data_IF_295780368203
#
_entry.id   IF_295780368203
#
_cell.length_a   1.000
_cell.length_b   1.000
_cell.length_c   1.000
_cell.angle_alpha   90.00
_cell.angle_beta   90.00
_cell.angle_gamma   90.00
#
_symmetry.space_group_name_H-M   'P 1'
#
loop_
_entity.id
_entity.type
_entity.pdbx_description
1 polymer ?
#
# COMPACT_ATOMS: atom_id res chain seq x y z
N UNK A 1 2.07 7.08 -5.54
CA UNK A 1 3.15 8.25 -4.49
C UNK A 1 4.51 7.34 -3.96
N UNK A 2 4.49 5.89 -3.49
CA UNK A 2 5.78 5.76 -2.48
C UNK A 2 6.57 5.44 -4.15
N UNK A 3 5.71 4.87 -5.17
CA UNK A 3 7.56 4.71 -5.96
C UNK A 3 7.97 6.46 -6.56
N UNK A 4 7.46 7.30 -6.89
CA UNK A 4 7.05 8.60 -7.40
C UNK A 4 8.56 8.97 -6.06
N UNK A 5 8.40 9.38 -5.53
CA UNK A 5 9.33 9.74 -3.92
C UNK A 5 10.40 9.19 -4.02
N UNK A 6 10.43 7.80 -4.46
CA UNK A 6 12.14 7.20 -4.32
C UNK A 6 12.76 8.05 -5.39
N UNK A 7 11.94 8.40 -6.91
CA UNK A 7 12.66 8.43 -7.68
C UNK A 7 13.66 10.51 -7.21
N UNK A 8 12.59 10.68 -6.15
CA UNK A 8 12.81 12.45 -5.86
C UNK A 8 14.45 11.90 -4.71
N UNK A 9 14.51 11.32 -3.86
CA UNK A 9 15.13 10.92 -3.23
C UNK A 9 17.26 10.31 -3.62
N UNK A 10 16.76 10.22 -4.86
CA UNK A 10 18.06 9.90 -5.72
C UNK A 10 18.38 11.03 -6.09
N UNK A 11 20.18 11.38 -6.05
CA UNK A 11 20.15 12.48 -6.83
C UNK A 11 20.48 12.44 -8.49
N UNK A 12 19.67 12.44 -9.11
CA UNK A 12 19.84 11.95 -10.91
C UNK A 12 19.72 13.20 -11.33
N UNK A 13 20.46 14.14 -11.91
CA UNK A 13 20.25 14.84 -12.94
C UNK A 13 19.80 14.72 -14.23
N UNK A 14 18.59 15.27 -14.04
CA UNK A 14 17.45 14.53 -15.50
C UNK A 14 16.79 16.02 -15.32
N UNK A 15 17.06 16.58 -17.00
CA UNK A 15 16.24 17.86 -17.81
C UNK A 15 15.07 17.42 -17.61
N UNK A 16 13.75 18.37 -17.42
CA UNK A 16 12.41 18.24 -17.93
C UNK A 16 12.33 17.93 -19.07
N UNK A 17 11.77 16.65 -19.30
CA UNK A 17 11.32 16.50 -20.97
C UNK A 17 9.48 16.33 -20.50
N UNK A 18 9.36 17.80 -21.41
CA UNK A 18 7.82 18.03 -21.63
C UNK A 18 7.26 16.73 -22.45
N UNK A 19 6.38 15.85 -22.15
CA UNK A 19 5.93 15.08 -23.08
C UNK A 19 4.17 15.15 -23.13
N UNK A 20 3.86 15.68 -24.23
CA UNK A 20 2.65 15.74 -24.46
C UNK A 20 1.89 14.92 -24.74
N UNK A 21 1.34 14.79 -23.98
CA UNK A 21 -0.13 13.10 -24.37
C UNK A 21 -0.46 13.25 -25.18
N UNK A 22 -0.44 11.99 -25.69
CA UNK A 22 -0.45 11.35 -27.07
C UNK A 22 -2.26 10.11 -26.65
N UNK A 23 -3.44 10.92 -26.75
CA UNK A 23 -4.43 9.89 -26.39
C UNK A 23 -4.56 8.93 -27.56
N UNK A 24 -4.04 7.93 -26.77
CA UNK A 24 -4.59 6.68 -28.02
C UNK A 24 -5.53 5.99 -27.04
N UNK A 25 -7.32 6.04 -27.71
CA UNK A 25 -7.77 5.41 -27.05
C UNK A 25 -8.24 4.05 -26.88
N UNK A 26 -8.62 3.24 -25.94
CA UNK A 26 -9.20 2.47 -25.18
C UNK A 26 -9.84 1.28 -26.42
N UNK A 27 -9.21 0.19 -26.99
CA UNK A 27 -9.80 -0.34 -27.74
C UNK A 27 -11.39 -1.53 -27.34
N UNK A 28 -11.03 -1.66 -25.87
CA UNK A 28 -12.26 -2.48 -25.58
C UNK A 28 -12.90 -1.43 -24.32
N UNK A 29 -13.43 -0.46 -24.83
CA UNK A 29 -14.18 -0.28 -23.70
C UNK A 29 -15.69 0.11 -24.30
N UNK A 30 -16.73 -1.30 -23.69
CA UNK A 30 -18.01 -1.41 -23.93
C UNK A 30 -18.70 -1.76 -23.08
N UNK A 31 -18.45 -1.71 -21.60
CA UNK A 31 -19.53 -1.53 -20.66
C UNK A 31 -19.22 -0.03 -19.72
N UNK A 32 -20.00 0.56 -19.38
CA UNK A 32 -20.09 1.71 -18.13
C UNK A 32 -20.00 0.86 -16.83
N UNK A 33 -19.16 1.34 -15.89
CA UNK A 33 -19.32 0.63 -14.88
C UNK A 33 -20.75 0.70 -14.17
N UNK A 34 -21.15 -0.89 -14.53
CA UNK A 34 -22.51 -1.20 -13.65
C UNK A 34 -22.48 -1.29 -12.09
N UNK A 35 -22.19 -0.60 -11.55
CA UNK A 35 -22.11 -0.40 -9.97
C UNK A 35 -22.75 0.69 -9.99
N UNK A 36 -23.09 1.05 -8.33
CA UNK A 36 -23.54 2.95 -8.34
C UNK A 36 -21.74 3.55 -7.75
N UNK A 37 -22.08 4.70 -8.13
CA UNK A 37 -21.07 5.39 -8.07
C UNK A 37 -19.75 5.55 -6.44
N UNK A 38 -18.62 4.98 -6.22
CA UNK A 38 -18.14 5.47 -4.95
C UNK A 38 -18.11 6.85 -4.40
N UNK A 39 -18.65 6.89 -2.87
CA UNK A 39 -19.34 8.02 -2.39
C UNK A 39 -17.34 8.86 -2.14
N UNK A 40 -17.71 10.16 -2.53
CA UNK A 40 -16.33 10.88 -2.18
C UNK A 40 -16.79 11.34 -0.45
N UNK A 41 -15.47 11.31 0.46
CA UNK A 41 -15.74 11.69 1.62
C UNK A 41 -15.21 12.51 1.72
N UNK A 42 -15.22 13.80 3.03
CA UNK A 42 -14.11 14.91 2.83
C UNK A 42 -13.32 14.69 4.19
N UNK A 43 -11.63 14.36 3.46
CA UNK A 43 -10.55 14.03 4.05
C UNK A 43 -10.36 15.39 5.17
N UNK A 44 -10.53 16.33 5.26
CA UNK A 44 -10.49 17.53 5.51
C UNK A 44 -8.71 18.61 5.46
N UNK A 45 -8.45 17.77 4.32
CA UNK A 45 -6.73 17.76 3.85
C UNK A 45 -6.85 17.76 2.28
N UNK A 46 -6.06 18.33 1.54
CA UNK A 46 -5.41 18.59 0.28
C UNK A 46 -4.00 18.03 -0.52
N UNK A 47 -3.47 17.09 0.65
CA UNK A 47 -1.91 16.17 0.85
C UNK A 47 -2.53 14.60 0.33
N UNK A 48 -1.43 13.84 -0.42
CA UNK A 48 -1.87 13.24 -0.63
C UNK A 48 -1.85 11.93 0.57
N UNK A 49 -3.05 10.86 0.51
CA UNK A 49 -3.27 9.77 1.37
C UNK A 49 -2.16 8.83 1.00
N UNK A 50 -1.78 8.02 1.82
CA UNK A 50 -0.82 6.78 0.93
C UNK A 50 -1.07 5.46 1.67
N UNK A 51 -1.88 5.43 2.31
CA UNK A 51 -2.46 4.30 3.05
C UNK A 51 -3.80 4.26 3.96
N UNK A 52 -4.22 3.07 4.17
CA UNK A 52 -5.70 3.12 4.91
C UNK A 52 -5.56 1.25 5.60
N UNK A 53 -6.11 2.06 6.67
CA UNK A 53 -6.05 0.47 7.53
C UNK A 53 -7.51 1.25 8.67
N UNK A 54 -8.06 -0.15 9.13
CA UNK A 54 -9.06 0.07 9.85
C UNK A 54 -8.85 -1.00 10.94
N UNK A 55 -10.20 -0.89 12.31
CA UNK A 55 -10.16 -2.41 13.25
C UNK A 55 -11.65 -2.56 12.76
N UNK A 56 -12.40 -1.69 12.06
CA UNK A 56 -14.09 -1.95 12.13
C UNK A 56 -14.37 -0.81 10.89
N UNK A 57 -15.63 -1.02 10.72
CA UNK A 57 -16.29 -0.32 9.64
C UNK A 57 -16.47 1.80 10.22
N UNK A 58 -16.41 1.66 11.42
CA UNK A 58 -16.05 2.73 12.55
C UNK A 58 -15.00 3.37 13.16
N UNK A 59 -14.10 2.49 12.99
CA UNK A 59 -12.54 3.23 13.44
C UNK A 59 -11.59 2.38 11.77
N UNK A 60 -11.41 3.57 11.09
CA UNK A 60 -10.36 3.73 10.43
C UNK A 60 -9.66 4.74 10.06
N UNK A 61 -8.33 4.58 9.67
CA UNK A 61 -7.13 5.12 9.79
C UNK A 61 -6.40 5.46 8.38
N UNK A 62 -5.81 6.49 8.32
CA UNK A 62 -5.30 6.85 7.03
C UNK A 62 -4.10 8.14 7.26
N UNK A 63 -3.01 7.87 6.52
CA UNK A 63 -1.73 8.68 6.64
C UNK A 63 -1.49 9.22 5.82
N UNK A 64 -0.67 10.22 5.23
CA UNK A 64 0.06 11.01 3.98
C UNK A 64 0.73 11.99 4.57
N UNK A 65 0.95 13.16 3.65
CA UNK A 65 1.83 14.35 3.83
C UNK A 65 2.07 15.02 2.27
N UNK A 66 2.02 16.30 2.97
CA UNK A 66 3.14 16.82 1.35
C UNK A 66 4.05 17.82 2.15
N UNK A 67 5.03 18.25 0.95
CA UNK A 67 5.86 19.40 1.64
C UNK A 67 6.76 19.27 3.03
N UNK A 68 7.03 17.98 3.08
CA UNK A 68 7.83 17.59 4.39
C UNK A 68 7.19 17.28 5.70
N UNK A 69 5.69 17.85 5.55
CA UNK A 69 4.53 17.62 6.64
C UNK A 69 4.04 16.57 6.38
N UNK A 70 3.70 15.68 7.67
CA UNK A 70 2.60 14.53 7.51
C UNK A 70 1.56 14.18 8.98
N UNK A 71 1.03 13.65 8.16
CA UNK A 71 -0.65 13.89 9.49
C UNK A 71 -0.97 12.37 9.30
N UNK A 72 -1.32 11.63 9.91
CA UNK A 72 -2.51 10.46 10.79
C UNK A 72 -4.12 11.43 10.65
N UNK A 73 -4.76 10.68 9.90
CA UNK A 73 -6.17 11.04 10.09
C UNK A 73 -6.62 9.61 10.88
N UNK A 74 -7.91 9.93 11.62
CA UNK A 74 -8.81 8.90 12.10
C UNK A 74 -10.03 9.00 11.90
N UNK A 75 -10.83 8.33 11.37
CA UNK A 75 -12.55 7.94 11.05
C UNK A 75 -13.08 6.93 12.10
N UNK A 76 -13.94 8.10 13.42
CA UNK A 76 -14.09 7.51 14.48
C UNK A 76 -16.30 7.12 14.24
N UNK A 77 -16.18 6.38 12.99
CA UNK A 77 -17.50 6.04 12.45
C UNK A 77 -18.40 7.25 12.45
N UNK A 78 -18.12 8.53 11.67
CA UNK A 78 -18.98 10.07 11.62
C UNK A 78 -18.14 10.69 10.74
N UNK A 79 -16.94 10.90 11.12
CA UNK A 79 -16.63 12.09 10.31
C UNK A 79 -14.87 11.29 10.40
N UNK A 80 -13.81 12.14 9.94
CA UNK A 80 -12.56 12.09 9.61
C UNK A 80 -12.33 13.11 10.42
N UNK A 81 -11.10 13.00 11.46
CA UNK A 81 -10.38 14.40 11.64
C UNK A 81 -8.79 13.82 12.27
N UNK A 82 -7.65 14.94 12.41
CA UNK A 82 -6.44 14.85 12.27
C UNK A 82 -6.34 14.02 13.65
N UNK A 83 -5.87 12.77 13.85
CA UNK A 83 -5.07 12.29 15.06
C UNK A 83 -3.88 12.31 15.57
N UNK A 84 -3.09 12.74 14.52
CA UNK A 84 -1.27 13.23 14.80
C UNK A 84 -1.06 13.72 13.71
N UNK A 85 -0.36 15.05 13.96
CA UNK A 85 0.82 15.67 13.00
C UNK A 85 2.14 15.42 12.90
N UNK A 86 3.10 15.62 11.79
CA UNK A 86 4.15 16.01 12.19
C UNK A 86 4.86 17.54 13.01
N UNK A 87 6.03 17.06 13.97
CA UNK A 87 6.48 18.68 14.38
C UNK A 87 6.97 19.45 13.23
N UNK A 88 6.45 20.58 12.97
CA UNK A 88 7.10 21.57 11.51
C UNK A 88 8.85 21.77 11.83
N UNK A 89 9.38 21.20 12.81
CA UNK A 89 11.18 21.26 13.12
C UNK A 89 11.54 20.54 12.26
N UNK A 90 10.97 19.34 11.71
CA UNK A 90 11.77 17.97 10.77
C UNK A 90 10.92 17.73 9.59
N UNK A 91 11.48 17.20 8.50
CA UNK A 91 10.38 16.78 7.56
C UNK A 91 10.26 15.51 7.68
N UNK A 92 8.84 15.15 7.45
CA UNK A 92 8.60 14.06 7.71
C UNK A 92 7.72 13.24 6.62
N UNK A 93 7.58 12.04 6.13
CA UNK A 93 6.89 11.09 5.33
C UNK A 93 6.42 9.88 5.75
N UNK A 94 5.10 9.85 5.67
CA UNK A 94 4.53 8.53 6.30
C UNK A 94 4.30 8.05 4.99
N UNK A 95 4.05 6.02 4.92
CA UNK A 95 4.26 5.15 4.15
C UNK A 95 3.01 4.36 4.37
N UNK A 96 3.11 3.58 5.34
CA UNK A 96 2.71 2.39 5.68
C UNK A 96 2.04 2.39 7.02
N UNK A 97 0.32 1.86 7.45
CA UNK A 97 -0.40 1.92 8.22
C UNK A 97 -0.84 0.51 8.72
N UNK A 98 -0.74 0.15 9.85
CA UNK A 98 -1.33 -1.20 10.06
C UNK A 98 -1.47 -1.50 11.40
N UNK A 99 -3.19 -2.19 11.86
CA UNK A 99 -3.09 -2.39 13.43
C UNK A 99 -3.48 -3.71 13.96
N UNK A 100 -3.53 -3.95 14.79
CA UNK A 100 -4.08 -5.08 15.55
C UNK A 100 -5.87 -5.45 16.03
N UNK A 101 -5.65 -3.53 16.53
CA UNK A 101 -6.93 -3.35 17.28
C UNK A 101 -7.33 -1.50 17.37
N UNK A 102 -8.18 -1.28 17.60
CA UNK A 102 -8.45 0.41 17.72
C UNK A 102 -7.76 0.60 18.77
N UNK A 103 -6.59 0.37 19.69
CA UNK A 103 -5.91 0.48 20.36
C UNK A 103 -4.61 0.17 20.01
N UNK A 104 -4.36 -0.63 19.14
CA UNK A 104 -3.09 -0.39 18.79
C UNK A 104 -2.57 -0.62 17.31
N UNK A 105 -2.20 0.30 16.59
CA UNK A 105 -1.84 0.95 15.50
C UNK A 105 -0.04 1.46 15.35
N UNK A 106 0.26 0.88 14.35
CA UNK A 106 2.07 1.06 14.25
C UNK A 106 1.51 2.07 12.28
N UNK A 107 2.06 3.16 12.56
CA UNK A 107 2.60 4.05 10.88
C UNK A 107 3.95 3.76 10.80
N UNK A 108 4.62 3.71 9.76
CA UNK A 108 5.76 3.83 9.27
C UNK A 108 6.57 4.39 8.17
N UNK A 109 7.40 5.25 8.43
CA UNK A 109 7.57 6.66 7.53
C UNK A 109 9.60 6.70 7.65
N UNK A 110 9.24 7.70 7.24
CA UNK A 110 10.97 8.36 7.04
C UNK A 110 11.27 9.84 7.93
N UNK A 111 12.06 10.22 8.86
CA UNK A 111 12.12 11.79 8.70
C UNK A 111 13.47 11.93 8.85
N UNK A 112 14.52 13.17 8.96
CA UNK A 112 15.76 13.45 9.17
C UNK A 112 16.73 12.65 8.95
N UNK A 113 16.01 11.94 7.75
CA UNK A 113 17.86 10.73 7.03
C UNK A 113 17.55 9.21 8.31
N UNK A 114 16.48 9.41 9.14
CA UNK A 114 15.85 8.11 9.57
C UNK A 114 14.84 7.37 9.47
N UNK A 115 14.59 5.93 9.72
CA UNK A 115 13.56 5.04 9.34
C UNK A 115 12.59 5.59 10.56
N UNK A 116 11.54 6.09 10.64
CA UNK A 116 10.42 6.19 11.69
C UNK A 116 9.60 5.14 11.98
N UNK A 117 9.10 4.18 13.20
CA UNK A 117 7.98 3.75 13.91
C UNK A 117 6.87 4.58 14.72
N UNK A 118 5.89 4.39 14.47
CA UNK A 118 5.08 5.64 15.29
C UNK A 118 3.75 3.85 15.85
N UNK A 119 3.62 4.50 17.01
CA UNK A 119 2.49 3.10 17.73
C UNK A 119 2.26 3.88 18.15
N UNK A 120 0.54 3.60 18.40
CA UNK A 120 -0.96 4.21 19.27
C UNK A 120 -1.22 3.05 19.81
N UNK A 121 -1.14 3.61 21.25
CA UNK A 121 -1.55 2.93 22.49
C UNK A 121 -2.75 3.17 23.14
N UNK A 122 -3.72 3.51 22.01
CA UNK A 122 -5.32 4.05 22.70
C UNK A 122 -5.21 5.32 22.83
N UNK A 123 -4.27 5.43 23.16
CA UNK A 123 -4.85 7.06 23.39
C UNK A 123 -3.96 8.01 23.16
N UNK A 124 -2.68 7.95 22.60
CA UNK A 124 -1.46 8.83 22.20
C UNK A 124 -0.66 7.99 21.04
N UNK A 125 -0.13 8.40 20.10
CA UNK A 125 1.09 8.36 19.12
C UNK A 125 2.46 8.82 19.95
N UNK A 126 2.95 7.47 19.86
CA UNK A 126 4.58 7.56 20.69
C UNK A 126 5.92 6.92 19.00
N UNK A 127 6.58 7.95 19.39
CA UNK A 127 7.90 7.41 19.01
C UNK A 127 8.28 6.57 19.34
N UNK A 128 8.39 4.88 18.40
CA UNK A 128 9.36 3.80 18.90
C UNK A 128 10.40 3.54 17.83
N UNK A 129 11.80 4.17 18.47
CA UNK A 129 12.71 4.54 17.06
C UNK A 129 13.01 2.88 16.77
N UNK A 130 13.30 2.77 15.50
CA UNK A 130 13.85 1.32 14.86
C UNK A 130 15.12 1.94 14.75
N UNK A 131 15.91 2.66 15.18
CA UNK A 131 17.14 2.64 14.76
C UNK A 131 18.14 2.64 13.57
N UNK A 132 17.42 2.89 12.62
CA UNK A 132 17.80 2.55 11.12
C UNK A 132 17.31 4.08 10.76
N UNK A 133 18.84 3.83 9.62
CA UNK A 133 18.65 4.54 8.08
C UNK A 133 18.08 4.61 7.11
N UNK A 134 17.44 3.07 6.95
CA UNK A 134 16.59 3.11 6.24
C UNK A 134 15.20 3.25 6.16
N UNK A 135 14.65 4.11 4.58
CA UNK A 135 13.25 4.02 4.41
C UNK A 135 12.48 2.92 4.76
N UNK A 136 11.46 3.30 5.64
CA UNK A 136 10.63 2.00 6.27
C UNK A 136 9.13 2.77 5.04
N UNK A 137 8.28 1.42 4.81
CA UNK A 137 7.81 1.90 3.40
C UNK A 137 6.73 1.06 3.69
N UNK A 138 6.11 -0.10 4.52
CA UNK A 138 5.47 -1.37 4.94
C UNK A 138 5.24 -1.30 6.52
N UNK A 139 4.48 -1.86 6.46
CA UNK A 139 4.04 -2.43 8.33
C UNK A 139 3.51 -3.38 8.63
N UNK A 140 3.21 -4.52 9.59
CA UNK A 140 2.42 -5.49 9.46
C UNK A 140 2.67 -6.53 10.50
N UNK A 141 1.80 -6.68 11.68
CA UNK A 141 2.16 -7.43 13.07
C UNK A 141 1.25 -8.42 13.07
N UNK A 142 1.56 -9.29 13.48
CA UNK A 142 0.94 -10.70 14.15
C UNK A 142 0.52 -10.87 15.68
N UNK A 143 1.40 -9.84 16.45
CA UNK A 143 0.66 -9.51 17.70
C UNK A 143 0.88 -8.09 18.14
N UNK A 144 1.42 -7.31 19.18
CA UNK A 144 1.54 -6.60 19.88
C UNK A 144 2.82 -6.66 20.28
N UNK A 145 3.90 -7.61 20.39
CA UNK A 145 5.42 -8.32 20.30
C UNK A 145 5.90 -8.57 19.33
N UNK A 146 5.01 -8.79 18.09
CA UNK A 146 5.54 -9.08 16.78
C UNK A 146 5.75 -8.17 15.65
N UNK A 147 5.89 -7.45 15.34
CA UNK A 147 5.43 -6.30 14.47
C UNK A 147 6.82 -5.98 13.13
N UNK A 148 6.92 -6.07 12.14
CA UNK A 148 7.35 -6.58 11.00
C UNK A 148 7.59 -5.05 10.11
N UNK A 149 8.41 -4.29 9.94
CA UNK A 149 8.74 -3.34 8.59
C UNK A 149 9.62 -3.79 7.98
N UNK A 150 8.89 -3.04 6.03
CA UNK A 150 9.88 -3.04 5.25
C UNK A 150 9.98 -2.08 4.58
N UNK A 151 11.26 -1.95 3.47
CA UNK A 151 11.40 -0.89 3.01
C UNK A 151 12.64 -0.93 2.13
N UNK A 152 13.63 0.25 2.67
CA UNK A 152 15.04 0.15 2.27
C UNK A 152 15.13 1.79 1.30
N UNK A 153 16.45 1.41 0.68
CA UNK A 153 16.88 2.67 -0.16
C UNK A 153 17.46 1.71 -1.74
N UNK A 154 19.04 1.62 -1.40
CA UNK A 154 19.58 0.87 -2.54
C UNK A 154 19.98 -0.75 -2.23
N UNK A 155 19.50 -0.93 -1.06
CA UNK A 155 18.87 -2.22 -0.97
C UNK A 155 17.71 -2.36 0.15
N UNK A 156 17.07 -3.54 -0.19
CA UNK A 156 15.91 -4.09 1.04
C UNK A 156 16.18 -3.75 2.07
N UNK A 157 15.14 -3.72 2.90
CA UNK A 157 15.51 -3.80 4.59
C UNK A 157 14.19 -4.39 4.84
N UNK A 158 14.28 -5.26 6.18
CA UNK A 158 13.55 -6.19 6.98
C UNK A 158 13.80 -5.47 8.33
N UNK A 159 12.79 -5.24 9.03
CA UNK A 159 13.29 -4.76 10.83
C UNK A 159 11.93 -5.68 11.58
N UNK A 160 12.12 -6.47 12.40
CA UNK A 160 11.35 -6.99 13.66
C UNK A 160 11.51 -6.13 14.90
N UNK A 161 9.82 -5.74 15.42
CA UNK A 161 9.89 -5.39 16.77
C UNK A 161 9.75 -7.02 17.74
N UNK A 162 10.25 -7.02 18.79
CA UNK A 162 10.24 -7.83 19.13
C UNK A 162 9.32 -7.84 20.83
N UNK A 163 8.46 -6.48 20.72
CA UNK A 163 7.95 -6.28 21.97
C UNK A 163 8.64 -5.21 22.99
N UNK A 164 9.90 -4.90 22.75
CA UNK A 164 10.49 -4.36 23.36
C UNK A 164 11.45 -3.19 22.54
N UNK A 165 12.04 -3.43 21.52
CA UNK A 165 12.87 -2.78 20.55
C UNK A 165 13.09 -3.66 18.83
N UNK A 166 13.18 -2.82 17.52
CA UNK A 166 13.50 -3.41 16.57
C UNK A 166 14.57 -3.65 16.95
N UNK A 167 14.84 -4.88 15.62
CA UNK A 167 16.04 -5.31 15.38
C UNK A 167 16.37 -5.37 13.86
N UNK A 168 17.11 -5.28 12.65
CA UNK A 168 17.43 -5.60 11.73
C UNK A 168 17.27 -7.06 11.23
N UNK A 169 16.78 -7.59 10.59
CA UNK A 169 16.87 -9.07 10.16
C UNK A 169 17.38 -9.03 8.70
N UNK A 170 18.03 -10.01 8.47
CA UNK A 170 18.59 -10.20 7.59
C UNK A 170 17.79 -10.60 6.20
N UNK A 171 17.76 -10.40 5.16
CA UNK A 171 17.06 -10.08 4.07
C UNK A 171 17.67 -10.89 2.63
N UNK A 172 17.72 -11.50 2.17
CA UNK A 172 18.15 -11.93 0.74
C UNK A 172 18.17 -10.68 -0.54
N UNK A 173 17.35 -9.51 0.27
CA UNK A 173 16.89 -8.98 -1.19
C UNK A 173 18.34 -7.60 -1.62
N UNK A 174 18.01 -7.57 -2.45
CA UNK A 174 19.06 -6.50 -2.89
C UNK A 174 18.57 -5.48 -2.95
N UNK A 175 16.36 -5.52 -3.25
CA UNK A 175 15.93 -4.37 -3.90
C UNK A 175 15.18 -4.00 -2.36
N UNK A 176 15.06 -2.55 -2.85
CA UNK A 176 13.61 -2.11 -1.72
C UNK A 176 12.41 -2.63 -1.78
N UNK A 177 12.00 -3.06 -0.64
CA UNK A 177 10.82 -3.59 -1.02
C UNK A 177 9.51 -2.72 -0.32
N UNK A 178 8.29 -3.01 -0.87
CA UNK A 178 7.62 -1.69 -0.95
C UNK A 178 5.81 -2.18 0.23
N UNK A 179 5.67 -3.57 0.03
CA UNK A 179 4.94 -3.71 1.00
C UNK A 179 4.92 -5.28 1.57
N UNK A 180 4.23 -5.24 3.15
CA UNK A 180 4.48 -6.47 3.82
C UNK A 180 2.92 -6.96 3.87
N UNK A 181 2.69 -8.16 3.88
CA UNK A 181 1.37 -8.72 4.68
C UNK A 181 1.66 -10.15 4.90
N UNK A 182 0.96 -10.86 6.07
CA UNK A 182 1.09 -12.27 6.75
C UNK A 182 -0.14 -12.67 7.43
N UNK A 183 0.34 -13.72 6.64
CA UNK A 183 -1.31 -14.64 7.62
C UNK A 183 -1.01 -14.95 8.74
N UNK A 184 -0.24 -15.05 9.17
CA UNK A 184 0.28 -15.53 10.58
C UNK A 184 1.97 -14.84 10.93
N UNK A 185 2.77 -15.24 12.33
CA UNK A 185 3.90 -15.13 12.48
C UNK A 185 4.81 -16.15 12.62
N UNK A 186 4.47 -16.72 11.11
CA UNK A 186 5.26 -17.92 10.39
C UNK A 186 4.81 -18.07 8.82
N UNK A 187 4.12 -16.75 8.51
CA UNK A 187 3.57 -16.48 6.98
C UNK A 187 3.65 -15.34 6.44
N UNK A 188 4.35 -14.77 6.28
CA UNK A 188 4.63 -13.41 6.04
C UNK A 188 5.39 -12.96 4.30
N UNK A 189 5.23 -12.46 3.74
CA UNK A 189 4.85 -11.69 2.45
C UNK A 189 5.22 -10.60 2.44
N UNK A 190 7.06 -10.57 1.47
CA UNK A 190 7.22 -8.49 1.09
C UNK A 190 6.83 -8.81 0.08
N UNK A 191 7.13 -7.81 -0.81
CA UNK A 191 7.29 -8.04 -2.41
C UNK A 191 7.67 -6.09 -2.23
N UNK A 192 8.93 -5.91 -3.71
CA UNK A 192 9.20 -4.87 -3.98
C UNK A 192 9.75 -4.55 -5.33
N UNK A 193 10.28 -3.78 -5.66
CA UNK A 193 11.34 -3.32 -6.38
C UNK A 193 11.91 -4.63 -7.69
N UNK A 194 11.97 -4.92 -8.96
CA UNK A 194 12.40 -5.43 -9.60
C UNK A 194 11.78 -6.70 -9.74
N UNK A 195 10.49 -6.53 -9.50
CA UNK A 195 9.68 -8.28 -9.08
C UNK A 195 10.10 -9.11 -7.94
N UNK A 196 10.41 -8.11 -7.05
CA UNK A 196 11.12 -8.65 -5.56
C UNK A 196 9.96 -9.18 -4.78
N UNK A 197 9.75 -10.65 -4.46
CA UNK A 197 9.00 -11.28 -3.25
C UNK A 197 10.41 -12.12 -2.59
N UNK A 198 9.88 -11.72 -1.26
CA UNK A 198 10.38 -12.66 0.11
C UNK A 198 9.53 -13.28 0.71
N UNK A 199 9.57 -14.23 1.25
CA UNK A 199 9.01 -15.02 1.77
C UNK A 199 9.31 -15.73 3.50
N UNK A 200 8.75 -15.04 4.45
CA UNK A 200 9.28 -15.85 6.17
C UNK A 200 8.25 -16.89 6.38
N UNK A 201 9.05 -18.12 6.62
CA UNK A 201 8.09 -19.71 7.05
C UNK A 201 8.08 -19.20 8.09
N UNK A 202 8.41 -18.52 9.08
CA UNK A 202 8.46 -18.52 10.19
C UNK A 202 10.20 -18.85 11.08
N UNK A 203 10.90 -19.03 10.36
CA UNK A 203 12.39 -19.20 11.02
C UNK A 203 13.28 -18.25 10.19
N UNK A 204 12.97 -18.19 8.58
CA UNK A 204 13.83 -17.75 7.76
C UNK A 204 13.39 -16.71 6.75
N UNK A 205 14.09 -15.80 5.99
CA UNK A 205 13.27 -15.20 4.97
C UNK A 205 14.19 -15.29 3.53
N UNK A 206 13.24 -15.64 2.63
CA UNK A 206 13.75 -16.28 1.36
C UNK A 206 13.30 -15.66 0.10
N UNK A 207 14.14 -15.83 -1.07
CA UNK A 207 13.75 -15.41 -2.11
C UNK A 207 12.97 -16.27 -2.65
N UNK A 208 11.34 -15.66 -3.25
CA UNK A 208 10.93 -16.46 -4.24
C UNK A 208 11.06 -15.94 -5.55
N UNK A 209 10.90 -17.19 -6.53
CA UNK A 209 10.72 -16.01 -7.92
C UNK A 209 9.37 -15.59 -8.39
N UNK A 210 9.48 -14.30 -8.65
CA UNK A 210 8.02 -13.99 -9.08
C UNK A 210 8.09 -14.26 -11.20
N UNK A 211 9.01 -14.38 -11.50
CA UNK A 211 8.75 -14.39 -13.30
C UNK A 211 9.01 -13.17 -13.80
N UNK A 212 9.22 -12.15 -13.37
CA UNK A 212 8.84 -10.67 -13.75
C UNK A 212 9.82 -9.77 -13.15
N UNK A 213 10.12 -8.34 -14.24
CA UNK A 213 10.80 -8.09 -13.62
C UNK A 213 10.36 -6.24 -13.01
N UNK A 214 8.78 -6.04 -13.34
CA UNK A 214 8.14 -5.05 -12.74
C UNK A 214 8.10 -4.92 -11.09
N UNK A 215 7.93 -3.24 -11.06
CA UNK A 215 7.81 -3.44 -9.34
C UNK A 215 6.59 -3.68 -8.83
N UNK A 216 6.33 -4.15 -7.80
CA UNK A 216 5.28 -4.93 -7.22
C UNK A 216 5.25 -3.94 -5.78
N UNK A 217 3.67 -3.54 -5.96
CA UNK A 217 3.77 -2.01 -4.57
C UNK A 217 2.50 -2.64 -3.86
N UNK A 218 1.68 -3.71 -3.66
CA UNK A 218 1.24 -4.30 -2.80
C UNK A 218 1.20 -5.75 -2.69
N UNK A 219 0.26 -5.98 -1.50
CA UNK A 219 0.57 -7.89 -1.45
C UNK A 219 -0.62 -7.83 -0.38
N UNK A 220 -1.24 -8.81 -0.67
CA UNK A 220 -1.93 -9.39 0.29
C UNK A 220 -2.82 -11.15 0.00
N UNK A 221 -3.31 -11.60 0.81
CA UNK A 221 -3.93 -12.64 0.56
C UNK A 221 -5.23 -13.42 1.93
N UNK A 222 -5.95 -14.33 1.59
CA UNK A 222 -6.58 -15.24 2.38
C UNK A 222 -5.87 -16.08 2.88
N UNK A 223 -5.10 -16.75 2.45
CA UNK A 223 -4.08 -18.24 2.95
C UNK A 223 -3.11 -18.08 2.45
N UNK A 224 -2.31 -19.27 3.28
CA UNK A 224 -1.04 -19.53 2.63
C UNK A 224 -0.67 -20.10 1.39
N UNK A 225 -1.92 -20.18 0.52
CA UNK A 225 -2.19 -20.44 -0.54
C UNK A 225 -2.98 -19.57 -1.57
N UNK A 226 -3.31 -18.63 -1.05
CA UNK A 226 -3.78 -17.60 -1.38
C UNK A 226 -3.37 -16.13 -1.71
N UNK A 227 -1.99 -15.79 -2.35
CA UNK A 227 -1.85 -14.49 -1.95
C UNK A 227 -1.98 -13.68 -3.48
N UNK A 228 -1.81 -12.60 -3.23
CA UNK A 228 -1.83 -11.91 -4.54
C UNK A 228 -1.17 -10.49 -4.37
N UNK A 229 -0.38 -10.34 -5.53
CA UNK A 229 0.66 -9.13 -5.44
C UNK A 229 0.73 -8.29 -6.93
N UNK A 230 0.23 -7.17 -6.37
CA UNK A 230 -0.09 -6.09 -7.70
C UNK A 230 0.96 -5.07 -8.12
N UNK A 231 0.89 -4.23 -8.95
CA UNK A 231 1.90 -3.62 -9.50
C UNK A 231 2.32 -2.54 -10.93
N UNK A 232 3.28 -2.87 -11.63
CA UNK A 232 3.61 -2.15 -12.58
C UNK A 232 5.02 -1.26 -13.14
N UNK A 233 4.81 -0.81 -13.94
CA UNK A 233 6.03 -0.35 -14.44
C UNK A 233 5.96 0.68 -15.52
N UNK A 234 4.42 1.18 -15.91
CA UNK A 234 4.41 1.70 -17.07
C UNK A 234 5.03 3.58 -17.25
N UNK A 235 5.49 3.63 -15.56
CA UNK A 235 6.21 5.08 -15.86
C UNK A 235 7.75 4.55 -16.49
N UNK A 236 8.30 3.21 -16.37
CA UNK A 236 9.92 2.92 -16.86
C UNK A 236 9.44 2.43 -18.39
N UNK A 237 8.27 2.92 -19.36
CA UNK A 237 7.84 1.97 -19.81
C UNK A 237 7.99 0.16 -20.52
N UNK A 238 7.80 -0.14 -19.07
CA UNK A 238 7.23 -1.37 -18.87
C UNK A 238 5.77 -1.34 -18.88
N UNK A 239 5.53 -2.76 -18.58
CA UNK A 239 3.86 -2.83 -18.41
C UNK A 239 3.54 -2.54 -17.68
N UNK A 240 1.95 -1.91 -17.69
CA UNK A 240 1.40 -1.21 -16.53
C UNK A 240 0.17 -2.84 -15.78
N UNK A 241 -0.48 -2.47 -14.98
CA UNK A 241 -1.19 -3.30 -14.05
C UNK A 241 -0.88 -4.63 -14.52
N UNK A 242 0.55 -4.74 -13.63
CA UNK A 242 0.49 -6.12 -12.65
C UNK A 242 -0.06 -6.66 -11.97
N UNK A 243 -0.82 -8.01 -11.99
CA UNK A 243 -1.06 -8.82 -10.86
C UNK A 243 -0.67 -10.17 -11.38
N UNK A 244 -0.15 -10.69 -10.27
CA UNK A 244 0.08 -11.53 -9.48
C UNK A 244 -1.05 -12.86 -8.73
N UNK A 245 -1.00 -13.83 -8.81
CA UNK A 245 -1.81 -14.70 -7.79
C UNK A 245 -0.84 -16.11 -7.55
N UNK A 246 -0.45 -16.79 -5.93
CA UNK A 246 0.48 -17.70 -5.39
C UNK A 246 -1.29 -18.30 -5.31
N UNK A 247 -0.88 -19.71 -5.45
CA UNK A 247 -2.04 -20.63 -5.78
C UNK A 247 -1.21 -22.13 -4.58
N UNK A 248 -0.12 -21.20 -3.85
CA UNK A 248 0.40 -22.51 -3.38
C UNK A 248 1.12 -23.01 -3.38
N UNK A 249 1.56 -22.86 -4.55
CA UNK A 249 3.28 -23.79 -5.29
C UNK A 249 3.93 -22.62 -5.98
N UNK A 250 3.15 -21.86 -6.32
CA UNK A 250 3.48 -20.61 -7.81
C UNK A 250 2.85 -19.64 -7.96
N UNK A 251 3.57 -18.47 -8.35
CA UNK A 251 3.69 -17.37 -8.71
C UNK A 251 3.09 -17.27 -9.97
N UNK A 252 1.75 -16.73 -10.60
CA UNK A 252 1.21 -17.01 -11.69
C UNK A 252 0.83 -15.51 -12.30
N UNK A 253 1.10 -14.92 -13.33
CA UNK A 253 0.45 -13.53 -14.22
C UNK A 253 -1.16 -14.02 -14.41
N UNK A 254 -2.08 -13.06 -13.81
CA UNK A 254 -3.19 -12.51 -13.92
C UNK A 254 -3.73 -11.63 -14.64
N UNK A 255 -4.75 -11.67 -15.75
CA UNK A 255 -5.01 -10.43 -16.74
C UNK A 255 -5.31 -9.09 -15.78
N UNK A 256 -5.05 -8.06 -15.83
CA UNK A 256 -5.69 -7.05 -14.71
C UNK A 256 -6.63 -6.40 -16.00
N UNK A 257 -6.20 -6.46 -17.06
CA UNK A 257 -7.35 -5.22 -18.06
C UNK A 257 -7.24 -4.14 -17.73
N UNK A 258 -6.30 -3.55 -17.13
CA UNK A 258 -5.45 -2.13 -17.72
C UNK A 258 -4.21 -2.33 -17.58
N UNK A 259 -3.93 -0.96 -18.38
CA UNK A 259 -2.35 -0.48 -18.21
C UNK A 259 -1.97 0.46 -17.23
N UNK A 260 -2.60 0.84 -16.52
CA UNK A 260 -2.29 1.69 -15.45
C UNK A 260 -1.57 0.89 -13.99
N UNK A 261 -0.86 1.58 -13.73
CA UNK A 261 0.13 0.88 -12.60
C UNK A 261 -1.42 0.56 -11.50
N UNK A 262 -0.40 -0.08 -10.53
CA UNK A 262 -1.83 -0.60 -9.35
C UNK A 262 -0.77 -0.43 -8.13
N UNK A 263 -1.15 0.24 -6.83
CA UNK A 263 -0.41 0.28 -5.80
C UNK A 263 -1.13 -0.33 -4.84
N UNK A 264 -2.40 -0.87 -4.61
CA UNK A 264 -2.21 -1.58 -3.60
C UNK A 264 -3.79 -2.34 -3.56
N UNK A 265 -3.62 -3.38 -3.13
CA UNK A 265 -4.51 -4.78 -2.96
C UNK A 265 -5.12 -5.52 -1.47
N UNK A 266 -6.66 -5.74 -1.26
CA UNK A 266 -6.89 -5.64 -0.09
C UNK A 266 -8.18 -6.73 -1.10
N UNK A 267 -8.96 -7.16 0.09
CA UNK A 267 -10.03 -8.41 -0.10
C UNK A 267 -10.71 -8.81 1.08
N UNK A 268 -12.26 -8.99 0.58
CA UNK A 268 -13.12 -9.29 2.30
C UNK A 268 -12.82 -10.68 2.00
N UNK A 269 -13.06 -11.42 0.90
CA UNK A 269 -12.60 -13.01 0.86
C UNK A 269 -11.79 -13.56 -0.60
N UNK A 270 -11.31 -14.82 -1.04
CA UNK A 270 -10.89 -15.50 -1.90
C UNK A 270 -11.61 -14.76 -3.10
N UNK A 271 -12.98 -14.85 -3.08
CA UNK A 271 -13.91 -14.08 -4.84
C UNK A 271 -14.06 -12.75 -4.36
N UNK A 272 -13.48 -11.82 -3.81
CA UNK A 272 -13.47 -10.65 -3.08
C UNK A 272 -12.14 -9.75 -3.45
N UNK A 273 -11.78 -9.10 -4.33
CA UNK A 273 -11.06 -8.32 -4.18
C UNK A 273 -10.58 -7.17 -4.78
N UNK A 274 -10.36 -6.23 -3.91
CA UNK A 274 -9.83 -4.96 -4.44
C UNK A 274 -8.53 -4.58 -5.05
N UNK A 275 -8.23 -4.12 -6.29
CA UNK A 275 -6.71 -3.62 -6.32
C UNK A 275 -7.08 -2.15 -7.00
N UNK A 276 -6.19 -1.13 -6.27
CA UNK A 276 -6.58 0.47 -7.16
C UNK A 276 -4.82 0.75 -7.64
N UNK A 277 -4.84 1.79 -8.13
CA UNK A 277 -3.40 2.39 -8.87
C UNK A 277 -3.69 4.00 -9.61
N UNK A 278 -3.28 4.26 -10.45
CA UNK A 278 -2.50 5.70 -10.96
C UNK A 278 -4.27 5.62 -11.96
N UNK A 279 -4.19 6.77 -12.14
CA UNK A 279 -5.63 7.54 -13.12
C UNK A 279 -6.74 7.10 -12.45
N UNK A 280 -6.72 6.62 -11.17
CA UNK A 280 -8.03 6.16 -10.22
C UNK A 280 -8.76 4.73 -10.67
N UNK A 281 -7.84 4.27 -11.12
CA UNK A 281 -7.93 2.61 -11.22
C UNK A 281 -8.29 1.97 -10.14
N UNK A 282 -9.53 1.42 -10.80
CA UNK A 282 -10.19 0.81 -9.54
C UNK A 282 -10.53 -0.73 -9.99
N UNK A 283 -9.91 -1.59 -9.74
CA UNK A 283 -10.41 -3.14 -10.32
C UNK A 283 -10.92 -4.02 -9.26
N UNK A 284 -11.77 -5.15 -9.41
CA UNK A 284 -12.03 -5.89 -8.28
C UNK A 284 -12.74 -7.31 -9.54
N UNK A 285 -11.89 -8.10 -7.94
CA UNK A 285 -11.78 -9.39 -8.66
C UNK A 285 -12.79 -10.03 -8.08
N UNK A 286 -14.46 -10.87 -9.20
CA UNK A 286 -15.75 -11.67 -8.40
C UNK A 286 -15.81 -12.66 -8.42
N UNK A 287 -13.89 -13.39 -8.16
CA UNK A 287 -13.79 -15.32 -8.42
C UNK A 287 -13.65 -15.54 -9.88
N UNK A 288 -13.65 -14.97 -10.06
CA UNK A 288 -13.48 -15.40 -11.91
C UNK A 288 -12.58 -14.78 -12.50
N UNK A 289 -12.92 -13.27 -12.42
CA UNK A 289 -11.99 -12.11 -13.43
C UNK A 289 -12.04 -11.15 -12.58
N UNK A 290 -11.26 -10.03 -13.45
CA UNK A 290 -11.10 -8.83 -12.68
C UNK A 290 -11.68 -7.81 -13.67
N UNK A 291 -12.60 -7.12 -12.77
CA UNK A 291 -13.69 -5.83 -13.76
C UNK A 291 -13.28 -4.95 -13.07
N UNK A 292 -13.38 -3.99 -14.38
CA UNK A 292 -12.86 -2.70 -14.26
C UNK A 292 -14.21 -1.82 -13.54
N UNK A 293 -13.75 -1.32 -12.36
CA UNK A 293 -14.86 -0.78 -11.35
C UNK A 293 -14.04 1.23 -11.39
N UNK A 294 -13.24 1.66 -12.47
CA UNK A 294 -12.97 3.20 -12.28
C UNK A 294 -14.48 3.96 -12.73
N UNK A 295 -14.46 4.76 -12.48
CA UNK A 295 -15.37 5.87 -12.43
C UNK A 295 -14.81 6.75 -13.58
N UNK A 296 -15.67 6.93 -14.58
CA UNK A 296 -15.53 8.05 -15.77
C UNK A 296 -14.94 9.15 -15.41
N UNK A 297 -14.10 9.64 -15.69
CA UNK A 297 -13.31 10.69 -15.07
C UNK A 297 -12.60 10.76 -14.34
N UNK A 298 -12.25 10.10 -13.91
CA UNK A 298 -10.73 9.74 -12.51
C UNK A 298 -9.58 9.78 -12.69
N UNK A 299 -8.81 10.78 -13.01
CA UNK A 299 -7.76 11.26 -12.82
C UNK A 299 -6.62 11.26 -11.77
N UNK A 300 -7.39 10.97 -10.52
CA UNK A 300 -6.39 11.07 -9.50
C UNK A 300 -5.86 9.95 -8.54
N UNK A 301 -4.54 9.75 -8.56
CA UNK A 301 -4.33 8.45 -7.91
C UNK A 301 -4.46 7.92 -6.84
N UNK A 302 -5.21 6.16 -6.54
CA UNK A 302 -5.22 5.68 -5.43
C UNK A 302 -4.51 5.06 -5.21
N UNK A 303 -3.72 5.21 -3.70
CA UNK A 303 -2.53 4.64 -2.98
C UNK A 303 -2.94 3.54 -1.61
N UNK A 304 -4.21 3.36 -1.47
CA UNK A 304 -4.24 2.78 -0.51
C UNK A 304 -6.28 2.37 -0.68
N UNK A 305 -5.50 0.68 -0.45
CA UNK A 305 -7.59 -0.20 -0.17
C UNK A 305 -7.69 -0.68 1.16
N UNK A 306 -8.68 -0.87 1.67
CA UNK A 306 -8.83 -1.38 2.85
C UNK A 306 -10.29 -1.74 3.03
N UNK A 307 -10.94 -2.41 3.64
CA UNK A 307 -12.04 -2.71 4.22
C UNK A 307 -12.71 -3.88 5.51
N UNK A 308 -13.70 -3.30 5.85
CA UNK A 308 -14.01 -4.30 7.02
C UNK A 308 -15.25 -5.33 6.71
N UNK A 309 -15.76 -4.88 5.19
CA UNK A 309 -16.40 -6.23 4.62
C UNK A 309 -16.30 -5.61 3.24
N UNK A 310 -16.96 -7.16 2.05
CA UNK A 310 -17.54 -6.73 0.59
C UNK A 310 -18.37 -5.13 0.58
N UNK A 311 -18.54 -5.06 1.89
CA UNK A 311 -19.56 -3.49 1.44
C UNK A 311 -19.19 -2.68 2.14
N UNK A 312 -18.27 -2.52 2.63
CA UNK A 312 -17.62 -1.30 3.70
C UNK A 312 -16.13 -1.54 3.06
N UNK A 313 -15.68 -0.77 1.91
CA UNK A 313 -14.35 -0.50 1.56
C UNK A 313 -13.85 1.37 1.50
N UNK A 314 -12.90 1.16 1.78
CA UNK A 314 -12.62 2.23 1.78
C UNK A 314 -11.18 2.72 0.81
N UNK A 315 -10.90 3.71 -0.11
CA UNK A 315 -10.09 3.90 -1.01
C UNK A 315 -9.31 4.92 -0.25
N UNK A 316 -8.03 6.04 -0.25
CA UNK A 316 -7.23 6.51 -0.17
C UNK A 316 -6.46 6.94 -1.33
N UNK A 317 -6.33 8.25 -1.60
CA UNK A 317 -5.31 8.57 -2.54
C UNK A 317 -4.64 9.94 -2.41
N UNK A 318 -4.51 10.16 -4.37
CA UNK A 318 -4.06 11.91 -4.04
C UNK A 318 -4.98 12.88 -4.01
N UNK A 319 -4.01 14.55 -3.27
CA UNK A 319 -5.03 15.43 -3.58
C UNK A 319 -5.90 15.52 -1.81
N UNK A 320 -6.12 14.48 -0.70
CA UNK A 320 -6.78 13.85 0.17
C UNK A 320 -7.93 13.47 -0.35
N UNK A 321 -8.49 12.48 -1.40
CA UNK A 321 -9.16 11.70 -1.99
C UNK A 321 -9.10 10.59 -0.90
N UNK A 322 -10.72 10.62 -0.48
CA UNK A 322 -11.24 9.10 0.23
C UNK A 322 -12.59 9.12 -0.57
N UNK A 323 -12.33 7.75 -1.01
CA UNK A 323 -13.82 7.10 -1.45
C UNK A 323 -13.93 6.14 -0.73
N UNK A 324 -15.49 5.96 -0.61
CA UNK A 324 -16.44 4.82 0.35
C UNK A 324 -17.47 4.20 -0.18
N UNK A 325 -17.38 2.69 -0.18
CA UNK A 325 -18.24 2.08 -1.49
C UNK A 325 -17.65 0.56 -0.85
N UNK A 326 -17.93 -0.21 -1.80
CA UNK A 326 -19.04 -0.30 -3.09
C UNK A 326 -20.23 0.26 -2.34
N UNK A 327 -21.20 0.82 -3.40
CA UNK A 327 -22.65 0.88 -2.14
C UNK A 327 -23.15 -0.15 -2.65
N UNK A 328 -24.13 -0.94 -1.69
CA UNK A 328 -24.85 -1.97 -2.07
C UNK A 328 -25.62 -1.58 -3.09
N UNK A 329 -25.21 -2.63 -4.32
CA UNK A 329 -26.04 -3.45 -5.77
C UNK A 329 -27.41 -3.99 -5.13
#
# INVERSE_FOLDING_TARGET
MKLRLLAGLIPAVLTPLILTSCHSGDPLGTNPPSGPPWTSVQSGTTFPLNAVWGSSASDVWTLGGAGGLAAILHYNGTSWGPSWASPSSATWYMFGIWGLSASDVWAVGYSAGAGMALHYDGTTWLIVNPNTSQLLIGVWAASTSDVWAVGGGTTGAILHFNGTAWSTVTSSSASTLLAIWGKSASDIWAVGVGGTIQHYNGTSWSTIPSGITDDLAGVWGTSASDVWAVGGSAAKGGAGGIILHYNGTTWSRVTSGTGQDLFSVWGASASDVWAVGNGGTILHFDGTSWLNRTSSGATVFLDGVWGSSASDVWLVGGQGTILHGPPAG
#
